data_IF_675871665816
#
_entry.id   IF_675871665816
#
_cell.length_a   1.000
_cell.length_b   1.000
_cell.length_c   1.000
_cell.angle_alpha   90.00
_cell.angle_beta   90.00
_cell.angle_gamma   90.00
#
_symmetry.space_group_name_H-M   'P 1'
#
loop_
_entity.id
_entity.type
_entity.pdbx_description
1 polymer ?
#
# COMPACT_ATOMS: atom_id res chain seq x y z
N UNK A 1 -8.08 7.53 -8.37
CA UNK A 1 -7.80 9.22 -8.65
C UNK A 1 -8.13 9.72 -7.76
N UNK A 2 -9.27 10.10 -7.03
CA UNK A 2 -9.89 10.67 -6.00
C UNK A 2 -8.89 9.74 -4.50
N UNK A 3 -8.32 10.64 -3.68
CA UNK A 3 -7.68 10.28 -2.76
C UNK A 3 -6.06 10.56 -2.42
N UNK A 4 -5.35 10.59 -3.50
CA UNK A 4 -3.89 10.59 -3.45
C UNK A 4 -3.57 11.68 -2.39
N UNK A 5 -3.99 12.91 -2.55
CA UNK A 5 -3.74 13.94 -1.82
C UNK A 5 -3.74 13.28 -0.07
N UNK A 6 -5.26 12.80 0.35
CA UNK A 6 -5.28 11.94 1.43
C UNK A 6 -4.26 11.00 1.78
N UNK A 7 -3.67 10.21 1.20
CA UNK A 7 -2.74 9.03 0.88
C UNK A 7 -1.48 9.73 1.40
N UNK A 8 -1.22 10.62 1.15
CA UNK A 8 0.16 11.36 1.04
C UNK A 8 0.11 11.95 2.45
N UNK A 9 -0.74 12.42 3.02
CA UNK A 9 -1.12 13.01 4.74
C UNK A 9 -0.39 12.15 5.36
N UNK A 10 -1.66 10.50 5.38
CA UNK A 10 -1.39 9.48 6.41
C UNK A 10 -0.42 8.91 6.21
N UNK A 11 0.56 8.97 5.61
CA UNK A 11 2.20 8.60 5.83
C UNK A 11 2.90 9.37 6.65
N UNK A 12 2.65 10.66 6.68
CA UNK A 12 3.34 11.38 7.29
C UNK A 12 3.94 10.95 8.65
N UNK A 13 5.14 10.35 9.10
CA UNK A 13 6.11 9.94 10.57
C UNK A 13 5.11 8.25 10.49
N UNK A 14 5.17 7.99 9.98
CA UNK A 14 4.94 6.53 9.29
C UNK A 14 6.32 5.38 10.25
N UNK A 15 5.76 4.73 10.91
CA UNK A 15 6.89 3.84 12.12
C UNK A 15 6.57 2.40 10.94
N UNK A 16 5.73 2.60 10.68
CA UNK A 16 5.40 1.01 9.53
C UNK A 16 4.14 0.92 8.74
N UNK A 17 4.21 -0.60 8.33
CA UNK A 17 3.00 -0.28 6.69
C UNK A 17 2.61 -1.79 6.91
N UNK A 18 1.04 -2.04 6.55
CA UNK A 18 0.81 -2.99 6.90
C UNK A 18 -0.27 -2.78 5.49
N UNK A 19 0.22 -3.28 4.06
CA UNK A 19 -0.57 -3.52 3.32
C UNK A 19 -1.78 -5.07 2.72
N UNK A 20 -2.95 -3.97 2.94
CA UNK A 20 -4.09 -5.31 2.67
C UNK A 20 -4.42 -5.20 1.48
N UNK A 21 -3.87 -6.68 0.69
CA UNK A 21 -4.39 -6.85 -0.67
C UNK A 21 -5.48 -7.63 -0.62
N UNK A 22 -6.37 -7.23 -1.77
CA UNK A 22 -7.47 -8.25 -1.96
C UNK A 22 -7.14 -9.42 -2.89
N UNK A 23 -7.50 -10.76 -2.52
CA UNK A 23 -7.53 -12.27 -3.03
C UNK A 23 -8.01 -12.51 -4.04
N UNK A 24 -8.82 -11.49 -4.73
CA UNK A 24 -9.52 -12.00 -5.67
C UNK A 24 -8.86 -11.65 -7.29
N UNK A 25 -8.72 -12.60 -8.21
CA UNK A 25 -8.04 -12.34 -8.93
C UNK A 25 -8.19 -10.79 -9.85
N UNK A 26 -9.08 -10.64 -9.90
CA UNK A 26 -9.75 -9.46 -10.96
C UNK A 26 -9.51 -8.32 -9.78
N UNK A 27 -8.99 -8.36 -9.08
CA UNK A 27 -8.20 -7.16 -8.27
C UNK A 27 -6.54 -7.15 -8.37
N UNK A 28 -5.65 -7.80 -8.73
CA UNK A 28 -4.46 -8.60 -8.72
C UNK A 28 -3.47 -6.94 -9.50
N UNK A 29 -4.53 -6.81 -10.75
CA UNK A 29 -3.60 -5.29 -11.25
C UNK A 29 -3.79 -3.94 -10.24
N UNK A 30 -5.18 -4.08 -9.77
CA UNK A 30 -5.15 -2.54 -8.35
C UNK A 30 -4.13 -3.09 -7.18
N UNK A 31 -3.98 -4.46 -7.22
CA UNK A 31 -2.93 -4.53 -5.74
C UNK A 31 -1.40 -3.86 -6.53
N UNK A 32 -1.20 -4.18 -7.70
CA UNK A 32 0.04 -3.98 -7.82
C UNK A 32 0.16 -2.70 -7.82
N UNK A 33 -0.85 -1.65 -8.89
CA UNK A 33 -0.92 0.24 -8.49
C UNK A 33 -1.04 0.54 -7.44
N UNK A 34 -1.38 -0.33 -6.34
CA UNK A 34 -2.06 0.26 -5.03
C UNK A 34 -0.21 0.08 -4.20
N UNK A 35 0.02 -1.01 -4.62
CA UNK A 35 1.08 -0.95 -3.67
C UNK A 35 2.61 -0.22 -4.53
N UNK A 36 2.50 -0.19 -5.88
CA UNK A 36 3.49 1.14 -6.58
C UNK A 36 3.12 2.23 -6.00
N UNK A 37 2.24 3.02 -5.91
CA UNK A 37 1.79 4.35 -5.37
C UNK A 37 2.25 4.20 -4.08
N UNK A 38 1.73 3.57 -2.80
CA UNK A 38 2.51 3.54 -1.80
C UNK A 38 4.10 3.44 -1.45
N UNK A 39 5.39 2.61 -2.39
CA UNK A 39 6.13 3.02 -2.70
C UNK A 39 6.72 4.54 -3.53
N UNK A 40 5.80 5.07 -4.39
CA UNK A 40 6.09 6.62 -4.73
C UNK A 40 5.56 7.66 -3.64
N UNK A 41 4.67 7.45 -2.79
CA UNK A 41 4.48 7.62 -1.96
C UNK A 41 5.12 8.28 -0.47
N UNK A 42 5.97 7.42 0.06
CA UNK A 42 6.86 6.69 0.51
C UNK A 42 7.70 7.92 0.55
N UNK A 43 8.57 7.59 -1.10
CA UNK A 43 9.39 8.44 -1.87
C UNK A 43 9.60 9.68 -1.60
N UNK A 44 8.57 9.87 -1.88
CA UNK A 44 8.26 11.93 -1.92
C UNK A 44 8.43 12.21 -0.25
N UNK A 45 8.19 11.20 0.60
CA UNK A 45 8.31 11.82 1.98
C UNK A 45 9.50 11.15 2.68
N UNK A 46 10.52 11.33 1.69
CA UNK A 46 11.98 10.63 2.24
C UNK A 46 12.08 9.43 2.73
N UNK A 47 10.96 8.24 2.93
CA UNK A 47 11.00 7.41 3.56
C UNK A 47 11.47 5.95 1.85
N UNK A 48 11.90 4.86 2.79
CA UNK A 48 11.82 3.71 2.11
C UNK A 48 11.40 2.46 2.47
N UNK A 49 10.82 1.92 1.33
CA UNK A 49 9.62 0.84 1.82
C UNK A 49 10.70 -0.26 2.50
N UNK A 50 11.82 -0.60 1.95
CA UNK A 50 12.77 -1.32 2.23
C UNK A 50 13.22 -1.46 3.47
N UNK A 51 13.52 0.14 4.11
CA UNK A 51 13.81 0.13 5.58
C UNK A 51 12.93 0.36 6.43
N UNK A 52 11.88 0.18 5.98
CA UNK A 52 10.42 0.69 7.90
C UNK A 52 9.72 -0.68 7.57
N UNK A 53 9.30 -0.75 8.70
CA UNK A 53 8.29 -2.46 8.81
C UNK A 53 7.33 -2.36 8.08
N UNK A 54 7.38 -3.22 7.63
CA UNK A 54 6.58 -3.71 6.35
C UNK A 54 6.01 -5.11 6.11
N UNK A 55 4.39 -5.23 6.61
CA UNK A 55 3.70 -6.55 5.84
C UNK A 55 3.21 -6.66 5.20
N UNK A 56 2.74 -7.71 4.79
CA UNK A 56 1.48 -7.65 3.78
C UNK A 56 0.85 -8.44 4.18
N UNK A 57 -0.48 -8.39 4.02
CA UNK A 57 -1.76 -9.26 4.95
C UNK A 57 -2.55 -9.41 3.20
N UNK A 58 -2.53 -11.00 2.76
CA UNK A 58 -3.22 -11.13 1.39
C UNK A 58 -4.97 -11.59 2.66
N UNK A 59 -6.07 -10.45 1.92
CA UNK A 59 -7.51 -10.72 2.44
C UNK A 59 -8.55 -11.21 1.77
N UNK A 60 -9.12 -11.49 1.91
CA UNK A 60 -10.50 -12.35 1.11
C UNK A 60 -10.45 -13.29 0.59
N UNK A 61 -9.42 -14.20 1.82
CA UNK A 61 -9.03 -16.12 1.19
C UNK A 61 -10.06 -16.64 1.53
N UNK A 62 -11.01 -16.56 1.46
CA UNK A 62 -12.75 -17.35 1.94
C UNK A 62 -13.23 -17.30 0.53
N UNK A 63 -12.44 -16.34 -0.64
CA UNK A 63 -13.10 -16.16 -1.80
C UNK A 63 -12.89 -17.35 -3.29
N UNK A 64 -13.96 -17.87 -3.52
CA UNK A 64 -13.30 -19.34 -4.28
C UNK A 64 -12.68 -18.39 -5.27
#
# INVERSE_FOLDING_TARGET
VFYDASRKLILKGVDGVVFVADSQIARMEANMESLENLRINLAEQGYDLNKIPYVIQYNKRDLP
#
